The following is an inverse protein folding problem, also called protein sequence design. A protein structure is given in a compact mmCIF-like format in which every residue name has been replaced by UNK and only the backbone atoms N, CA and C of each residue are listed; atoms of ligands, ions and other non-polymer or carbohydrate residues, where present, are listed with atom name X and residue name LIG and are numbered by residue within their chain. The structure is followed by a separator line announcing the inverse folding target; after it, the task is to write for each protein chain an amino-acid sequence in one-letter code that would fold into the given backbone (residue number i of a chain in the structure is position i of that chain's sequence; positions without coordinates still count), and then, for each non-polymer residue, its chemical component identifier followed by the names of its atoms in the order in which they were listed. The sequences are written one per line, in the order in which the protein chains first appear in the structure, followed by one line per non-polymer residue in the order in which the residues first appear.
data_IF_612635267904
#
_entry.id   IF_612635267904
#
_cell.length_a   1.000
_cell.length_b   1.000
_cell.length_c   1.000
_cell.angle_alpha   90.00
_cell.angle_beta   90.00
_cell.angle_gamma   90.00
#
_symmetry.space_group_name_H-M   'P 1'
#
loop_
_entity.id
_entity.type
_entity.pdbx_description
1 polymer ?
#
# COMPACT_ATOMS: atom_id res chain seq x y z
N UNK A 1 16.94 -5.35 14.85
CA UNK A 1 16.55 -3.85 14.13
C UNK A 1 16.01 -4.07 12.84
N UNK A 2 14.89 -3.64 11.96
CA UNK A 2 15.06 -4.14 10.89
C UNK A 2 15.48 -2.80 9.61
N UNK A 3 15.87 -2.56 8.47
CA UNK A 3 16.46 -1.89 8.02
C UNK A 3 15.42 -1.25 7.05
N UNK A 4 15.45 -0.02 7.20
CA UNK A 4 14.30 0.87 6.68
C UNK A 4 14.64 1.16 5.09
N UNK A 5 13.42 0.44 4.78
CA UNK A 5 13.73 0.40 2.52
C UNK A 5 13.81 1.57 2.07
N UNK A 6 13.67 1.82 0.75
CA UNK A 6 13.63 2.75 -0.20
C UNK A 6 15.27 3.84 -0.63
N UNK A 7 16.26 3.15 -0.42
CA UNK A 7 17.38 3.46 -0.89
C UNK A 7 17.82 3.70 -2.48
N UNK A 8 16.85 4.46 -2.80
CA UNK A 8 16.93 5.01 -4.64
C UNK A 8 15.64 4.09 -5.42
N UNK A 9 14.71 3.24 -4.62
CA UNK A 9 13.73 2.42 -4.94
C UNK A 9 12.32 3.30 -5.11
N UNK A 10 11.52 2.57 -6.06
CA UNK A 10 9.66 3.10 -6.02
C UNK A 10 9.23 2.43 -5.04
N UNK A 11 8.42 3.13 -3.94
CA UNK A 11 7.75 1.74 -3.02
C UNK A 11 6.31 1.94 -3.09
N UNK A 12 5.63 0.85 -3.56
CA UNK A 12 4.28 0.96 -3.47
C UNK A 12 3.56 -0.42 -2.58
N UNK A 13 2.53 0.71 -1.86
CA UNK A 13 1.97 0.39 -0.74
C UNK A 13 0.37 0.41 -1.21
N UNK A 14 0.17 -1.04 -0.76
CA UNK A 14 -1.38 -1.32 -0.65
C UNK A 14 -2.49 -1.86 0.16
N UNK A 15 -3.43 -1.62 -0.12
CA UNK A 15 -4.09 -1.90 1.58
C UNK A 15 -5.67 -3.00 1.02
N UNK A 16 -5.10 -4.20 2.12
CA UNK A 16 -5.64 -5.40 2.01
C UNK A 16 -7.15 -5.19 2.98
N UNK A 17 -7.90 -4.47 3.01
CA UNK A 17 -8.86 -5.07 3.59
C UNK A 17 -9.18 -6.32 3.90
N UNK A 18 -9.04 -7.14 5.39
CA UNK A 18 -10.26 -8.10 5.63
C UNK A 18 -11.76 -7.90 5.01
N UNK A 19 -12.34 -8.87 4.97
CA UNK A 19 -13.80 -8.34 4.49
C UNK A 19 -14.67 -9.53 5.60
N UNK A 20 -15.76 -9.36 5.44
CA UNK A 20 -16.50 -10.22 5.82
C UNK A 20 -16.63 -11.62 5.32
N UNK A 21 -16.31 -13.12 5.95
CA UNK A 21 -16.33 -14.39 5.05
C UNK A 21 -17.60 -14.16 4.50
N UNK A 22 -17.33 -15.40 3.06
CA UNK A 22 -18.98 -15.38 2.35
C UNK A 22 -19.68 -16.79 3.24
N UNK A 23 -21.03 -15.85 3.39
CA UNK A 23 -21.94 -16.33 3.80
C UNK A 23 -21.93 -16.30 5.62
N UNK A 24 -21.09 -15.48 6.18
CA UNK A 24 -20.56 -15.00 7.68
C UNK A 24 -20.47 -16.70 8.65
N UNK A 25 -19.97 -17.78 7.92
CA UNK A 25 -19.11 -18.44 8.35
C UNK A 25 -17.84 -18.41 9.11
N UNK A 26 -17.94 -18.75 10.82
CA UNK A 26 -16.28 -18.60 11.80
C UNK A 26 -15.84 -17.01 12.10
N UNK A 27 -17.07 -16.42 12.12
CA UNK A 27 -17.13 -14.83 12.24
C UNK A 27 -16.03 -14.59 13.07
N UNK A 28 -15.10 -13.61 13.09
CA UNK A 28 -14.30 -12.33 13.40
C UNK A 28 -14.27 -11.38 12.55
N UNK A 29 -14.62 -10.05 12.93
CA UNK A 29 -14.42 -8.89 12.24
C UNK A 29 -14.73 -7.69 12.93
N UNK A 30 -14.00 -6.99 13.27
CA UNK A 30 -13.87 -5.65 13.93
C UNK A 30 -12.92 -4.84 12.87
N UNK A 31 -12.86 -4.17 11.74
CA UNK A 31 -12.22 -3.60 10.91
C UNK A 31 -10.82 -3.57 11.00
N UNK A 32 -9.84 -4.67 11.27
CA UNK A 32 -8.71 -5.12 10.89
C UNK A 32 -8.51 -5.09 9.10
N UNK A 33 -7.34 -4.73 8.33
CA UNK A 33 -6.86 -5.12 7.33
C UNK A 33 -5.12 -5.79 7.28
N UNK A 34 -4.50 -5.57 6.25
CA UNK A 34 -3.26 -5.57 6.06
C UNK A 34 -3.12 -4.16 5.00
N UNK A 35 -2.24 -3.85 5.58
CA UNK A 35 -0.83 -2.93 5.11
C UNK A 35 0.04 -3.83 4.26
N UNK A 36 0.25 -4.05 2.67
CA UNK A 36 1.23 -4.58 1.87
C UNK A 36 2.22 -3.35 1.72
N UNK A 37 3.46 -3.25 2.11
CA UNK A 37 4.38 -2.52 1.02
C UNK A 37 5.62 -3.10 0.08
N UNK A 38 5.47 -2.82 -0.83
CA UNK A 38 6.24 -3.68 -2.13
C UNK A 38 7.56 -2.41 -2.14
N UNK A 39 8.41 -2.79 -2.25
CA UNK A 39 9.65 -2.40 -2.78
C UNK A 39 10.81 -2.74 -3.97
N UNK A 40 10.83 -2.72 -4.75
CA UNK A 40 11.42 -3.05 -6.24
C UNK A 40 12.51 -2.54 -5.96
N UNK A 41 13.43 -3.25 -5.76
CA UNK A 41 15.01 -2.94 -5.15
C UNK A 41 16.09 -3.54 -6.12
N UNK A 42 16.42 -2.79 -7.36
CA UNK A 42 16.97 -2.84 -8.05
C UNK A 42 16.90 -4.49 -9.09
N UNK A 43 16.81 -5.69 -8.12
CA UNK A 43 16.77 -6.89 -8.72
C UNK A 43 16.09 -7.78 -7.54
N UNK A 44 15.92 -7.13 -6.40
CA UNK A 44 15.13 -7.72 -5.24
C UNK A 44 13.81 -7.35 -5.39
N UNK A 45 12.84 -8.38 -4.82
CA UNK A 45 11.55 -7.52 -4.54
C UNK A 45 11.52 -7.78 -2.65
N UNK A 46 11.74 -7.09 -1.85
CA UNK A 46 11.26 -6.97 -0.52
C UNK A 46 9.49 -6.56 -0.21
N UNK A 47 9.30 -7.67 0.18
CA UNK A 47 7.14 -7.52 0.89
C UNK A 47 7.68 -7.87 2.15
N UNK A 48 6.75 -6.34 2.68
CA UNK A 48 6.27 -6.46 4.09
C UNK A 48 4.59 -7.03 4.53
N UNK A 49 4.03 -7.02 4.96
CA UNK A 49 2.43 -7.13 5.76
C UNK A 49 2.96 -6.82 6.91
N UNK A 50 2.13 -5.50 7.06
CA UNK A 50 1.91 -5.66 8.50
C UNK A 50 0.34 -5.46 8.70
N UNK A 51 -0.29 -6.36 9.57
CA UNK A 51 -2.03 -5.98 10.34
C UNK A 51 -1.65 -4.60 10.81
N UNK A 52 -2.84 -4.19 10.22
CA UNK A 52 -3.51 -3.01 10.43
C UNK A 52 -4.81 -3.20 11.43
N UNK A 53 -4.74 -2.77 12.81
CA UNK A 53 -6.02 -2.64 13.42
C UNK A 53 -7.07 -2.00 12.72
N UNK A 54 -7.31 -0.96 12.52
CA UNK A 54 -7.90 -0.18 11.66
C UNK A 54 -7.60 0.91 10.36
N UNK A 55 -8.12 1.19 9.49
CA UNK A 55 -7.28 1.47 8.49
C UNK A 55 -7.32 3.40 8.26
N UNK A 56 -7.35 3.79 9.62
CA UNK A 56 -7.14 5.09 9.84
C UNK A 56 -5.73 5.50 9.30
N UNK A 57 -5.50 6.69 9.19
CA UNK A 57 -4.44 7.72 8.61
C UNK A 57 -2.98 7.65 9.43
N UNK A 58 -3.07 7.58 10.63
CA UNK A 58 -2.69 7.36 12.24
C UNK A 58 -2.03 6.00 11.80
N UNK A 59 -2.67 4.97 11.69
CA UNK A 59 -2.38 3.78 11.98
C UNK A 59 -1.47 3.30 10.48
N UNK A 60 -1.71 3.84 9.53
CA UNK A 60 -1.15 3.01 8.46
C UNK A 60 0.40 3.89 8.19
N UNK A 61 0.11 5.42 8.49
CA UNK A 61 1.44 5.76 9.41
C UNK A 61 2.43 5.23 9.85
N UNK A 62 2.17 5.24 10.87
CA UNK A 62 2.83 4.64 11.97
C UNK A 62 3.75 3.18 10.85
N UNK A 63 2.87 2.37 9.99
CA UNK A 63 3.85 1.27 9.76
C UNK A 63 4.90 1.74 8.52
N UNK A 64 4.18 3.33 7.82
CA UNK A 64 4.63 3.59 7.00
C UNK A 64 6.32 3.93 7.51
N UNK A 65 6.35 4.44 8.44
CA UNK A 65 7.43 5.27 8.93
C UNK A 65 8.36 4.62 9.47
N UNK A 66 7.64 3.72 9.80
CA UNK A 66 8.81 2.00 10.83
C UNK A 66 9.64 1.45 9.60
N UNK A 67 8.89 1.61 8.36
CA UNK A 67 9.16 0.53 7.31
C UNK A 67 9.90 1.44 6.11
N UNK A 68 9.55 1.94 5.64
CA UNK A 68 9.80 3.08 4.72
C UNK A 68 10.67 5.02 5.48
N UNK A 69 11.88 4.85 4.67
CA UNK A 69 12.54 6.00 4.85
C UNK A 69 11.55 7.52 4.41
N UNK A 70 11.92 8.70 5.02
CA UNK A 70 11.60 9.70 4.87
C UNK A 70 11.67 10.54 3.02
N UNK A 71 11.32 11.12 2.57
CA UNK A 71 11.73 11.42 1.15
C UNK A 71 11.75 10.70 0.04
N UNK A 72 10.91 9.31 0.32
CA UNK A 72 11.06 8.49 -1.15
C UNK A 72 9.57 8.74 -2.27
N UNK A 73 9.81 7.94 -2.85
CA UNK A 73 8.56 8.28 -3.72
C UNK A 73 7.55 6.96 -3.58
N UNK A 74 6.54 6.52 -2.64
CA UNK A 74 5.51 6.20 -2.96
C UNK A 74 4.33 6.01 -3.85
N UNK A 75 3.82 4.52 -4.58
CA UNK A 75 3.27 4.75 -5.23
C UNK A 75 1.82 4.25 -4.83
N UNK A 76 0.47 4.33 -4.73
CA UNK A 76 -0.57 3.92 -3.95
C UNK A 76 -1.97 4.28 -4.98
N UNK A 77 -2.52 3.59 -4.44
CA UNK A 77 -4.01 2.95 -4.27
C UNK A 77 -5.10 4.49 -4.06
N UNK A 78 -4.58 5.83 -4.47
CA UNK A 78 -5.62 6.83 -4.30
C UNK A 78 -6.09 7.45 -2.94
N UNK A 79 -5.79 6.08 -2.19
CA UNK A 79 -6.65 6.15 -0.21
C UNK A 79 -6.52 7.26 0.34
N UNK A 80 -7.68 7.98 1.02
CA UNK A 80 -8.08 8.92 1.76
C UNK A 80 -6.48 9.17 3.18
N UNK A 81 -6.89 8.14 3.37
CA UNK A 81 -5.87 8.04 4.83
C UNK A 81 -4.19 8.32 4.51
N UNK A 82 -3.73 8.49 3.50
CA UNK A 82 -2.48 9.10 2.82
C UNK A 82 -2.55 10.22 2.70
N UNK A 83 -3.34 10.73 2.34
CA UNK A 83 -3.43 12.27 1.79
C UNK A 83 -2.38 13.26 1.89
N UNK A 84 -2.03 12.92 3.09
CA UNK A 84 -1.28 13.99 4.17
C UNK A 84 0.35 13.72 4.01
N UNK A 85 0.61 12.56 3.77
CA UNK A 85 2.26 11.86 3.59
C UNK A 85 2.93 12.76 2.69
N UNK A 86 2.84 13.76 1.91
CA UNK A 86 3.69 14.75 1.96
C UNK A 86 3.91 15.89 2.88
N UNK A 87 3.20 15.85 3.72
CA UNK A 87 3.96 16.72 5.04
C UNK A 87 4.76 16.25 6.33
N UNK A 88 4.59 14.74 6.07
CA UNK A 88 6.03 14.14 6.78
C UNK A 88 7.26 13.88 5.59
N UNK A 89 6.92 14.04 4.75
CA UNK A 89 8.16 14.17 3.47
C UNK A 89 8.28 12.98 2.85
N UNK A 90 6.87 12.41 2.43
CA UNK A 90 6.99 11.44 1.57
C UNK A 90 6.32 11.89 0.25
N UNK A 91 6.94 11.86 -1.11
CA UNK A 91 6.67 12.15 -2.29
C UNK A 91 5.66 11.34 -2.97
N UNK A 92 4.21 11.52 -2.79
CA UNK A 92 3.13 10.61 -2.94
C UNK A 92 2.95 10.53 -5.02
N UNK A 93 2.97 9.72 -5.12
CA UNK A 93 2.21 9.36 -6.70
C UNK A 93 0.86 8.64 -6.71
N UNK A 94 -0.27 9.20 -6.86
CA UNK A 94 -1.12 8.36 -7.33
C UNK A 94 -1.57 7.57 -8.70
N UNK A 95 -1.75 6.34 -8.28
CA UNK A 95 -1.71 5.40 -9.46
C UNK A 95 -3.13 4.90 -9.23
N UNK A 96 -4.20 4.68 -10.09
CA UNK A 96 -5.30 4.35 -10.19
C UNK A 96 -5.48 3.24 -11.04
N UNK A 97 -5.92 1.96 -10.28
CA UNK A 97 -6.12 1.41 -11.51
C UNK A 97 -6.46 1.05 -12.96
N UNK A 98 -7.44 2.20 -12.85
CA UNK A 98 -8.09 2.55 -14.33
C UNK A 98 -7.48 3.37 -15.15
N UNK A 99 -6.47 3.71 -14.75
CA UNK A 99 -5.71 4.11 -16.19
C UNK A 99 -5.04 2.92 -17.30
N UNK A 100 -4.80 1.63 -16.08
CA UNK A 100 -4.61 0.73 -17.45
C UNK A 100 -5.40 -0.55 -17.22
N UNK A 101 -6.74 -0.58 -16.70
CA UNK A 101 -7.72 -1.46 -16.63
C UNK A 101 -8.15 -2.36 -17.85
N UNK A 102 -7.58 -1.41 -18.90
CA UNK A 102 -7.61 -2.18 -20.72
C UNK A 102 -5.95 -1.66 -21.33
N UNK A 103 -5.75 -3.31 -21.81
CA UNK A 103 -4.37 -3.13 -22.11
C UNK A 103 -4.53 -1.55 -23.55
N UNK A 104 -3.85 -0.31 -23.42
CA UNK A 104 -3.65 0.54 -24.47
C UNK A 104 -3.63 -0.11 -25.59
N UNK A 105 -3.25 -1.23 -26.14
CA UNK A 105 -2.54 -1.77 -27.62
C UNK A 105 -3.75 -3.01 -27.58
N UNK A 106 -4.06 -3.52 -26.88
CA UNK A 106 -4.99 -4.51 -26.65
C UNK A 106 -6.50 -4.20 -26.10
N UNK A 107 -7.27 -4.05 -26.74
CA UNK A 107 -8.60 -3.29 -25.87
C UNK A 107 -9.49 -4.20 -25.42
N UNK A 108 -9.72 -5.41 -25.66
CA UNK A 108 -10.10 -6.62 -25.42
C UNK A 108 -9.33 -7.50 -23.94
N UNK A 109 -8.28 -6.83 -23.80
CA UNK A 109 -7.86 -7.80 -22.87
C UNK A 109 -7.74 -6.41 -21.51
N UNK A 110 -8.32 -7.46 -20.74
CA UNK A 110 -8.12 -6.67 -19.48
C UNK A 110 -7.18 -7.29 -18.06
N UNK A 111 -6.33 -6.16 -17.55
CA UNK A 111 -5.18 -6.26 -17.17
C UNK A 111 -5.38 -6.34 -15.21
#
# INVERSE_FOLDING_TARGET
MFTKIGDGKIVEIYDSPLVKRKYEKGRLFKNSGFLEILSKERMVENIFIGKVENGTESTSLQIIQRIIKPYKRIIRDGWKAYSKLDEYGYKREVFINEDNFVDMFLPYVHT
#
